data_IF_216862599140
#
_entry.id   IF_216862599140
#
_cell.length_a   1.000
_cell.length_b   1.000
_cell.length_c   1.000
_cell.angle_alpha   90.00
_cell.angle_beta   90.00
_cell.angle_gamma   90.00
#
_symmetry.space_group_name_H-M   'P 1'
#
loop_
_entity.id
_entity.type
_entity.pdbx_description
1 polymer ?
#
# COMPACT_ATOMS: atom_id res chain seq x y z
N UNK A 1 -3.29 -29.12 -31.26
CA UNK A 1 -3.11 -29.14 -30.03
C UNK A 1 -2.33 -27.74 -29.06
N UNK A 2 -0.76 -28.70 -28.95
CA UNK A 2 0.30 -27.82 -28.71
C UNK A 2 -0.01 -26.19 -28.41
N UNK A 3 0.24 -25.94 -29.90
CA UNK A 3 -0.04 -24.65 -30.32
C UNK A 3 -0.92 -23.49 -29.85
N UNK A 4 -2.06 -24.24 -29.74
CA UNK A 4 -3.32 -23.38 -28.69
C UNK A 4 -2.85 -23.11 -27.76
N UNK A 5 -2.54 -24.36 -26.79
CA UNK A 5 -2.38 -23.99 -25.52
C UNK A 5 -1.04 -23.38 -24.80
N UNK A 6 -0.29 -23.44 -25.75
CA UNK A 6 1.07 -22.27 -25.47
C UNK A 6 0.57 -20.79 -26.31
N UNK A 7 -0.49 -20.61 -27.05
CA UNK A 7 -1.27 -19.40 -27.07
C UNK A 7 -1.75 -18.87 -25.95
N UNK A 8 -2.43 -19.62 -25.52
CA UNK A 8 -3.51 -19.47 -24.29
C UNK A 8 -2.86 -18.73 -22.95
N UNK A 9 -1.57 -19.96 -22.59
CA UNK A 9 -0.46 -19.62 -21.87
C UNK A 9 -0.05 -18.54 -21.78
N UNK A 10 0.10 -18.18 -22.83
CA UNK A 10 0.80 -16.31 -23.38
C UNK A 10 0.08 -15.37 -22.82
N UNK A 11 -0.93 -15.34 -23.44
CA UNK A 11 -2.39 -14.27 -23.39
C UNK A 11 -2.25 -14.35 -21.63
N UNK A 12 -2.63 -15.00 -20.76
CA UNK A 12 -2.47 -15.20 -19.49
C UNK A 12 -1.29 -14.75 -18.76
N UNK A 13 -0.02 -15.27 -18.98
CA UNK A 13 1.24 -14.03 -18.66
C UNK A 13 1.11 -13.13 -18.61
N UNK A 14 0.48 -12.47 -20.19
CA UNK A 14 0.80 -11.16 -20.36
C UNK A 14 0.50 -10.43 -19.47
N UNK A 15 -1.49 -11.13 -18.73
CA UNK A 15 -2.46 -9.88 -17.80
C UNK A 15 -1.68 -10.40 -16.65
N UNK A 16 -1.07 -11.37 -16.15
CA UNK A 16 -0.59 -11.59 -15.26
C UNK A 16 0.81 -10.77 -15.11
N UNK A 17 1.63 -10.47 -15.88
CA UNK A 17 3.02 -9.43 -15.93
C UNK A 17 1.86 -7.75 -15.50
N UNK A 18 1.37 -7.73 -16.01
CA UNK A 18 0.47 -6.23 -16.39
C UNK A 18 0.31 -5.83 -14.58
N UNK A 19 -0.87 -6.81 -14.24
CA UNK A 19 -0.86 -7.00 -12.81
C UNK A 19 0.17 -6.84 -12.09
N UNK A 20 1.33 -7.59 -11.83
CA UNK A 20 2.25 -7.47 -11.83
C UNK A 20 2.82 -6.52 -11.69
N UNK A 21 3.23 -5.71 -12.93
CA UNK A 21 3.65 -4.08 -12.85
C UNK A 21 2.78 -3.07 -12.65
N UNK A 22 1.84 -3.22 -12.46
CA UNK A 22 0.50 -1.87 -11.61
C UNK A 22 1.05 -2.01 -10.47
N UNK A 23 1.18 -3.46 -9.34
CA UNK A 23 1.69 -3.67 -8.08
C UNK A 23 3.05 -3.19 -8.02
N UNK A 24 4.11 -3.37 -8.48
CA UNK A 24 5.17 -2.68 -8.44
C UNK A 24 5.37 -1.38 -8.66
N UNK A 25 4.74 -0.57 -9.56
CA UNK A 25 4.86 0.53 -9.79
C UNK A 25 4.51 1.59 -8.33
N UNK A 26 3.01 0.97 -7.72
CA UNK A 26 2.52 1.41 -6.69
C UNK A 26 3.46 0.68 -5.49
N UNK A 27 4.02 0.39 -5.42
CA UNK A 27 5.33 -0.09 -4.65
C UNK A 27 6.37 0.89 -4.51
N UNK A 28 6.57 1.07 -5.65
CA UNK A 28 7.91 2.79 -5.72
C UNK A 28 7.51 3.65 -5.38
N UNK A 29 5.78 3.76 -5.54
CA UNK A 29 5.32 5.18 -4.94
C UNK A 29 5.55 5.38 -3.53
N UNK A 30 5.22 3.79 -3.17
CA UNK A 30 4.86 3.58 -1.45
C UNK A 30 6.93 3.86 -0.51
N UNK A 31 7.79 3.67 -1.76
CA UNK A 31 9.20 3.00 -0.80
C UNK A 31 9.94 4.35 -1.34
N UNK A 32 9.42 5.07 -1.92
CA UNK A 32 9.64 6.64 -2.23
C UNK A 32 10.00 7.73 -1.51
N UNK A 33 10.30 8.94 -1.65
CA UNK A 33 9.92 10.07 -0.29
C UNK A 33 8.78 9.97 0.54
N UNK A 34 8.93 10.55 1.40
CA UNK A 34 7.74 10.35 2.74
C UNK A 34 6.43 10.74 1.80
N UNK A 35 5.39 9.46 1.64
CA UNK A 35 4.07 9.15 1.09
C UNK A 35 3.38 10.76 1.39
N UNK A 36 3.32 11.10 2.61
CA UNK A 36 2.28 12.03 2.82
C UNK A 36 3.22 13.16 1.86
N UNK A 37 3.64 13.74 1.21
CA UNK A 37 4.13 14.71 0.10
C UNK A 37 3.31 14.50 -0.74
N UNK A 38 2.77 13.27 -0.91
CA UNK A 38 2.03 12.98 -2.38
C UNK A 38 0.88 13.38 -2.64
N UNK A 39 0.02 14.22 -3.63
CA UNK A 39 -1.38 14.88 -3.46
C UNK A 39 -2.36 13.66 -3.27
N UNK A 40 -3.44 14.46 -2.58
CA UNK A 40 -4.49 13.00 -2.09
C UNK A 40 -5.16 12.29 -2.91
N UNK A 41 -5.10 12.63 -4.37
CA UNK A 41 -5.40 11.93 -5.48
C UNK A 41 -4.64 10.88 -5.54
N UNK A 42 -3.58 11.06 -6.05
CA UNK A 42 -2.26 10.41 -6.25
C UNK A 42 -1.64 9.10 -5.41
N UNK A 43 -1.99 9.58 -3.69
CA UNK A 43 -2.39 8.82 -2.39
C UNK A 43 -3.01 7.83 -2.18
N UNK A 44 -4.50 7.73 -2.59
CA UNK A 44 -5.36 7.12 -2.26
C UNK A 44 -5.21 6.53 -3.98
N UNK A 45 -4.75 6.70 -5.12
CA UNK A 45 -4.38 6.29 -6.21
C UNK A 45 -3.57 4.71 -5.72
N UNK A 46 -2.11 5.06 -4.50
CA UNK A 46 -1.27 4.12 -4.20
C UNK A 46 -1.75 3.60 -3.31
N UNK A 47 -1.88 4.14 -1.92
CA UNK A 47 -2.61 3.64 -0.86
C UNK A 47 -3.90 2.81 -0.40
N UNK A 48 -5.05 3.56 -1.40
CA UNK A 48 -6.42 2.84 -1.51
C UNK A 48 -7.09 3.21 -0.14
N UNK A 49 -6.65 4.53 1.12
CA UNK A 49 -6.65 4.79 1.94
C UNK A 49 -6.85 6.49 1.29
N UNK A 50 -7.90 7.12 2.80
CA UNK A 50 -7.20 8.59 2.69
C UNK A 50 -6.36 9.18 3.43
N UNK A 51 -5.61 10.22 3.05
CA UNK A 51 -4.45 10.50 3.40
C UNK A 51 -4.43 11.05 5.33
N UNK A 52 -6.19 11.21 5.61
CA UNK A 52 -6.53 11.52 6.83
C UNK A 52 -6.99 10.33 7.63
N UNK A 53 -7.08 9.48 7.00
CA UNK A 53 -7.88 8.25 7.71
C UNK A 53 -6.24 7.60 8.02
N UNK A 54 -5.22 7.45 7.44
CA UNK A 54 -4.10 6.89 7.49
C UNK A 54 -3.39 7.58 8.85
N UNK A 55 -3.67 8.90 8.79
CA UNK A 55 -3.23 9.99 9.93
C UNK A 55 -3.74 9.37 11.61
N UNK A 56 -5.25 9.59 11.13
CA UNK A 56 -6.19 9.19 12.13
C UNK A 56 -5.19 8.25 12.78
N UNK A 57 -4.95 6.70 12.05
CA UNK A 57 -4.60 5.44 12.62
C UNK A 57 -3.79 5.89 13.37
N UNK A 58 -2.39 6.43 12.64
CA UNK A 58 -1.03 6.72 13.02
C UNK A 58 -1.35 7.01 14.23
N UNK A 59 -2.26 8.48 14.71
CA UNK A 59 -2.59 9.11 15.77
C UNK A 59 -2.71 8.14 17.18
N UNK A 60 -4.15 6.78 16.28
CA UNK A 60 -4.82 6.14 17.67
C UNK A 60 -3.54 5.55 17.86
N UNK A 61 -2.41 4.97 16.80
CA UNK A 61 -1.59 3.69 17.05
C UNK A 61 -0.29 4.32 18.71
N UNK A 62 -0.19 5.61 18.23
CA UNK A 62 0.74 6.39 19.06
C UNK A 62 0.32 6.61 20.25
N UNK A 63 -1.00 6.56 20.42
CA UNK A 63 -1.60 7.32 21.60
C UNK A 63 -1.54 5.51 22.57
N UNK A 64 -1.14 4.60 21.98
CA UNK A 64 -1.55 3.33 22.74
C UNK A 64 0.27 2.94 23.37
N UNK A 65 0.94 3.59 22.58
CA UNK A 65 2.59 3.45 22.87
C UNK A 65 2.98 4.64 24.31
N UNK A 66 1.91 5.94 24.52
CA UNK A 66 2.00 7.00 24.99
C UNK A 66 0.57 6.77 26.43
N UNK A 67 1.06 5.80 26.73
CA UNK A 67 0.21 5.34 27.93
C UNK A 67 0.83 5.23 29.19
N UNK A 68 0.74 6.52 29.62
CA UNK A 68 2.07 6.71 31.36
C UNK A 68 1.43 5.53 32.31
N UNK A 69 2.15 4.57 32.54
CA UNK A 69 1.99 3.67 33.43
C UNK A 69 1.62 4.30 34.34
N UNK A 70 0.53 4.35 34.94
CA UNK A 70 0.42 5.93 36.59
C UNK A 70 1.26 4.83 37.35
N UNK A 71 2.07 5.42 37.77
CA UNK A 71 3.01 5.05 38.59
C UNK A 71 2.28 5.55 39.84
N UNK A 72 1.37 4.97 40.85
CA UNK A 72 1.04 5.07 42.06
C UNK A 72 2.23 4.81 43.03
N UNK A 73 2.34 6.20 43.03
CA UNK A 73 3.22 6.52 44.67
C UNK A 73 2.49 6.44 45.55
N UNK A 74 2.92 5.85 46.25
CA UNK A 74 2.46 5.05 47.81
C UNK A 74 2.64 6.36 48.65
#
# INVERSE_FOLDING_TARGET
MALAYLAWEQIFLEERVLIVGRRLERRILRDGQNPFELPNDEFMGAFRLSQQLVINIIDALRTQEYSPKKIHVM
#
